data_IF_492958812455
#
_entry.id   IF_492958812455
#
_cell.length_a   1.000
_cell.length_b   1.000
_cell.length_c   1.000
_cell.angle_alpha   90.00
_cell.angle_beta   90.00
_cell.angle_gamma   90.00
#
_symmetry.space_group_name_H-M   'P 1'
#
loop_
_entity.id
_entity.type
_entity.pdbx_description
1 polymer ?
#
# COMPACT_ATOMS: atom_id res chain seq x y z
N UNK A 1 46.32 -70.03 -20.43
CA UNK A 1 44.91 -69.32 -21.34
C UNK A 1 44.73 -68.05 -20.47
N UNK A 2 44.47 -66.70 -20.04
CA UNK A 2 44.32 -65.88 -19.87
C UNK A 2 43.16 -65.10 -20.42
N UNK A 3 42.34 -65.29 -19.57
CA UNK A 3 40.90 -64.72 -19.79
C UNK A 3 40.93 -62.77 -19.43
N UNK A 4 41.40 -61.97 -20.05
CA UNK A 4 41.09 -60.42 -20.21
C UNK A 4 39.36 -60.35 -19.87
N UNK A 5 38.73 -60.22 -18.99
CA UNK A 5 37.67 -59.48 -18.56
C UNK A 5 37.67 -57.82 -18.87
N UNK A 6 36.78 -57.53 -20.20
CA UNK A 6 36.90 -56.23 -19.96
C UNK A 6 35.67 -55.97 -19.29
N UNK A 7 35.66 -54.76 -18.79
CA UNK A 7 34.49 -54.07 -17.54
C UNK A 7 33.96 -52.92 -18.71
N UNK A 8 32.63 -53.55 -19.15
CA UNK A 8 31.60 -52.70 -19.69
C UNK A 8 31.18 -51.47 -19.17
N UNK A 9 31.41 -50.60 -19.58
CA UNK A 9 31.12 -49.39 -18.76
C UNK A 9 29.97 -48.80 -19.22
N UNK A 10 29.06 -48.89 -18.27
CA UNK A 10 27.70 -48.43 -17.92
C UNK A 10 27.58 -46.89 -18.03
N UNK A 11 27.24 -46.11 -18.95
CA UNK A 11 26.92 -44.82 -19.15
C UNK A 11 25.63 -44.48 -18.21
N UNK A 12 25.02 -45.13 -17.68
CA UNK A 12 23.79 -44.85 -16.60
C UNK A 12 24.57 -44.55 -15.59
N UNK A 13 25.44 -44.78 -15.17
CA UNK A 13 26.10 -44.46 -13.93
C UNK A 13 26.55 -42.71 -14.21
N UNK A 14 27.21 -42.20 -15.07
CA UNK A 14 27.32 -40.73 -16.01
C UNK A 14 26.53 -39.54 -15.31
N UNK A 15 25.05 -39.78 -14.95
CA UNK A 15 24.01 -38.81 -14.34
C UNK A 15 23.31 -38.53 -13.66
N UNK A 16 24.29 -38.43 -12.46
CA UNK A 16 23.94 -38.04 -11.12
C UNK A 16 23.78 -36.63 -11.61
N UNK A 17 22.95 -35.95 -11.29
CA UNK A 17 22.49 -34.60 -12.10
C UNK A 17 22.97 -33.71 -10.59
N UNK A 18 23.33 -32.67 -11.20
CA UNK A 18 24.18 -31.32 -10.38
C UNK A 18 23.17 -31.38 -8.98
N UNK A 19 23.64 -31.08 -7.84
CA UNK A 19 22.97 -30.75 -7.23
C UNK A 19 21.49 -29.61 -7.13
N UNK A 20 20.44 -29.62 -6.84
CA UNK A 20 19.13 -28.91 -7.14
C UNK A 20 19.82 -27.25 -6.54
N UNK A 21 20.12 -27.38 -5.14
CA UNK A 21 20.68 -25.90 -4.80
C UNK A 21 21.69 -25.01 -5.44
N UNK A 22 22.45 -25.70 -6.48
CA UNK A 22 23.73 -24.98 -7.26
C UNK A 22 23.46 -24.23 -8.15
N UNK A 23 21.85 -24.67 -9.03
CA UNK A 23 21.44 -24.04 -9.59
C UNK A 23 20.41 -22.31 -9.48
N UNK A 24 21.30 -21.31 -10.17
CA UNK A 24 20.92 -20.24 -9.47
C UNK A 24 19.07 -20.17 -10.12
N UNK A 25 18.66 -20.95 -11.44
CA UNK A 25 17.15 -20.50 -11.48
C UNK A 25 16.44 -20.55 -10.31
N UNK A 26 16.91 -21.46 -9.19
CA UNK A 26 16.19 -22.26 -8.02
C UNK A 26 16.02 -20.80 -6.91
N UNK A 27 17.11 -20.54 -6.73
CA UNK A 27 17.29 -19.18 -5.65
C UNK A 27 16.13 -17.97 -6.68
N UNK A 28 16.31 -17.71 -7.63
CA UNK A 28 15.00 -17.01 -8.44
C UNK A 28 13.90 -17.22 -8.16
N UNK A 29 13.31 -18.38 -7.87
CA UNK A 29 12.00 -18.67 -7.87
C UNK A 29 11.50 -18.84 -6.38
N UNK A 30 12.38 -19.20 -5.47
CA UNK A 30 12.25 -18.49 -4.13
C UNK A 30 12.59 -17.53 -3.27
N UNK A 31 13.23 -16.67 -4.52
CA UNK A 31 13.22 -15.33 -3.48
C UNK A 31 12.11 -14.61 -4.07
N UNK A 32 11.53 -14.27 -4.76
CA UNK A 32 10.20 -14.33 -4.98
C UNK A 32 8.67 -13.67 -3.69
N UNK A 33 8.37 -15.55 -3.21
CA UNK A 33 7.92 -15.45 -2.27
C UNK A 33 8.81 -14.97 -0.86
N UNK A 34 9.85 -15.21 -0.63
CA UNK A 34 10.83 -15.05 0.75
C UNK A 34 11.05 -13.16 0.59
N UNK A 35 10.84 -12.93 -0.54
CA UNK A 35 11.05 -10.65 -0.59
C UNK A 35 9.48 -10.73 -0.06
N UNK A 36 8.28 -11.65 -0.62
CA UNK A 36 7.14 -10.43 0.12
C UNK A 36 6.75 -10.89 1.41
N UNK A 37 7.26 -12.20 1.87
CA UNK A 37 7.40 -12.34 3.20
C UNK A 37 8.28 -11.36 4.41
N UNK A 38 9.63 -10.84 3.76
CA UNK A 38 10.03 -10.02 4.28
C UNK A 38 9.49 -8.35 4.33
N UNK A 39 8.96 -8.54 3.04
CA UNK A 39 7.60 -6.84 2.91
C UNK A 39 6.77 -6.93 4.04
N UNK A 40 6.14 -7.71 3.75
CA UNK A 40 4.90 -7.95 4.55
C UNK A 40 5.33 -8.04 6.50
N UNK A 41 6.16 -8.21 6.97
CA UNK A 41 6.94 -8.38 8.10
C UNK A 41 7.93 -6.34 8.11
N UNK A 42 8.46 -6.33 7.33
CA UNK A 42 8.84 -5.05 6.82
C UNK A 42 7.54 -3.96 6.97
N UNK A 43 6.31 -3.73 6.39
CA UNK A 43 5.38 -3.48 7.18
C UNK A 43 4.52 -3.55 8.01
N UNK A 44 4.34 -4.70 8.53
CA UNK A 44 4.07 -4.59 9.76
C UNK A 44 4.80 -3.59 10.64
N UNK A 45 6.37 -4.04 10.67
CA UNK A 45 6.92 -3.52 11.67
C UNK A 45 7.15 -1.84 11.77
N UNK A 46 6.92 -0.84 10.00
CA UNK A 46 6.70 0.54 10.02
C UNK A 46 5.43 0.70 10.40
N UNK A 47 4.50 -0.18 10.58
CA UNK A 47 2.79 0.06 11.19
C UNK A 47 3.36 0.35 12.95
N UNK A 48 3.66 -0.92 13.44
CA UNK A 48 3.66 -0.90 14.88
C UNK A 48 5.11 0.23 15.22
N UNK A 49 5.97 0.75 14.83
CA UNK A 49 6.90 1.76 15.36
C UNK A 49 6.36 3.06 14.89
N UNK A 50 6.03 3.42 13.66
CA UNK A 50 5.56 4.53 13.48
C UNK A 50 3.99 4.80 12.84
N UNK A 51 2.92 4.20 13.94
CA UNK A 51 2.02 4.54 14.10
C UNK A 51 1.61 6.28 14.15
N UNK A 52 1.00 7.05 13.13
CA UNK A 52 0.61 8.21 13.65
C UNK A 52 -0.38 8.33 14.61
N UNK A 53 -0.04 8.95 15.75
CA UNK A 53 -0.57 9.20 16.83
C UNK A 53 -2.56 9.69 16.25
N UNK A 54 -3.29 8.44 17.09
CA UNK A 54 -4.41 8.93 17.09
C UNK A 54 -5.33 9.72 17.79
N UNK A 55 -5.29 10.71 16.36
CA UNK A 55 -5.91 11.73 16.55
C UNK A 55 -6.89 11.81 17.73
N UNK A 56 -7.81 12.10 18.86
CA UNK A 56 -8.55 11.83 19.62
C UNK A 56 -10.16 12.86 18.53
N UNK A 57 -11.19 11.55 19.25
CA UNK A 57 -12.27 12.02 18.58
C UNK A 57 -12.76 13.58 18.17
N UNK A 58 -12.20 14.44 19.51
CA UNK A 58 -12.60 15.71 19.62
C UNK A 58 -12.40 15.98 18.12
N UNK A 59 -13.98 16.55 18.11
CA UNK A 59 -14.06 17.26 16.43
C UNK A 59 -12.71 17.92 16.20
N UNK A 60 -12.13 17.91 15.08
CA UNK A 60 -10.68 18.82 14.92
C UNK A 60 -11.35 20.25 14.49
N UNK A 61 -10.97 20.87 15.69
CA UNK A 61 -11.64 22.53 15.82
C UNK A 61 -12.31 22.94 14.47
N UNK A 62 -13.32 22.72 14.17
CA UNK A 62 -14.00 23.67 12.69
C UNK A 62 -13.23 24.58 12.22
N UNK A 63 -12.81 24.47 10.71
CA UNK A 63 -12.12 25.65 10.10
C UNK A 63 -12.75 26.85 10.54
N UNK A 64 -12.28 27.40 11.30
CA UNK A 64 -13.27 28.72 11.88
C UNK A 64 -13.17 29.61 11.11
N UNK A 65 -14.03 30.32 10.12
CA UNK A 65 -13.95 31.33 8.94
C UNK A 65 -14.08 31.67 10.05
N UNK A 66 -13.12 33.46 9.44
CA UNK A 66 -12.97 34.61 10.24
C UNK A 66 -14.35 35.26 10.05
N UNK A 67 -14.80 35.60 11.03
CA UNK A 67 -16.19 36.24 11.43
C UNK A 67 -16.43 37.60 10.53
N UNK A 68 -15.52 38.68 10.07
CA UNK A 68 -14.81 39.75 9.86
C UNK A 68 -14.80 39.20 8.06
N UNK A 69 -13.85 38.42 7.63
CA UNK A 69 -14.22 38.00 6.36
C UNK A 69 -15.53 37.33 5.52
N UNK A 70 -16.35 37.10 6.37
CA UNK A 70 -17.32 36.18 6.28
C UNK A 70 -18.40 37.29 6.43
N UNK A 71 -17.97 38.76 6.96
CA UNK A 71 -18.90 39.90 6.98
C UNK A 71 -18.67 41.22 5.52
N UNK A 72 -17.56 40.76 4.90
CA UNK A 72 -17.03 41.63 3.81
C UNK A 72 -17.59 40.77 2.75
N UNK A 73 -17.36 39.29 2.53
CA UNK A 73 -17.92 38.58 1.02
C UNK A 73 -19.44 38.78 0.83
N UNK A 74 -19.83 39.25 -0.52
CA UNK A 74 -21.32 38.40 -1.19
C UNK A 74 -21.53 37.45 -0.26
N UNK A 75 -23.06 37.07 -0.88
CA UNK A 75 -23.77 35.55 -0.42
C UNK A 75 -23.23 34.99 -1.03
N UNK A 76 -23.10 34.89 -2.11
CA UNK A 76 -22.77 33.54 -3.08
C UNK A 76 -21.38 33.34 -2.79
N UNK A 77 -20.32 34.13 -2.52
CA UNK A 77 -18.95 34.09 -1.83
C UNK A 77 -18.51 33.39 -0.92
N UNK A 78 -19.78 33.82 0.56
CA UNK A 78 -19.81 33.10 1.26
C UNK A 78 -20.29 31.75 1.24
N UNK A 79 -21.64 31.25 0.69
CA UNK A 79 -21.59 30.25 0.29
C UNK A 79 -20.38 29.06 -0.46
N UNK A 80 -19.67 29.75 -1.37
CA UNK A 80 -18.62 28.93 -1.73
C UNK A 80 -17.57 28.13 -0.88
N UNK A 81 -17.32 29.84 -0.35
CA UNK A 81 -16.12 29.43 0.96
C UNK A 81 -16.52 28.56 1.99
N UNK A 82 -17.79 28.51 2.47
CA UNK A 82 -17.84 27.54 3.96
C UNK A 82 -18.37 26.15 2.68
N UNK A 83 -18.80 25.93 1.71
CA UNK A 83 -18.30 24.98 1.18
C UNK A 83 -16.99 24.11 0.67
N UNK A 84 -15.96 24.93 0.77
CA UNK A 84 -14.58 25.04 0.69
C UNK A 84 -14.23 24.31 2.27
N UNK A 85 -14.57 24.55 3.30
CA UNK A 85 -13.96 23.68 4.75
C UNK A 85 -14.94 22.93 4.97
N UNK A 86 -15.66 22.55 4.00
CA UNK A 86 -16.80 21.99 4.35
C UNK A 86 -16.02 20.38 4.51
N UNK A 87 -15.79 19.18 5.40
CA UNK A 87 -15.11 17.79 5.00
C UNK A 87 -15.60 16.83 3.89
N UNK A 88 -15.09 15.97 3.57
CA UNK A 88 -15.30 15.72 2.31
C UNK A 88 -16.16 14.50 2.22
N UNK A 89 -16.35 13.80 3.62
CA UNK A 89 -17.28 13.21 3.35
C UNK A 89 -18.73 14.12 3.85
N UNK A 90 -19.19 15.22 4.14
CA UNK A 90 -20.02 15.93 4.17
C UNK A 90 -20.52 16.78 2.78
N UNK A 91 -19.40 17.38 2.12
CA UNK A 91 -19.66 18.07 1.43
C UNK A 91 -20.00 16.95 -0.22
N UNK A 92 -19.84 15.77 -0.04
CA UNK A 92 -20.16 14.75 -1.44
C UNK A 92 -22.00 15.02 -1.19
N UNK A 93 -22.74 15.44 -0.42
CA UNK A 93 -24.28 14.98 -0.12
C UNK A 93 -24.45 16.68 -0.28
N UNK A 94 -23.76 17.65 -0.18
CA UNK A 94 -24.08 18.90 -0.07
C UNK A 94 -24.35 19.70 -1.70
N UNK A 95 -23.44 18.97 -2.45
CA UNK A 95 -22.86 19.52 -3.35
C UNK A 95 -24.39 19.24 -4.59
N UNK A 96 -25.30 18.44 -4.10
CA UNK A 96 -26.24 17.80 -5.06
C UNK A 96 -27.78 18.59 -4.75
N UNK A 97 -27.59 19.38 -3.18
CA UNK A 97 -28.76 19.73 -2.65
C UNK A 97 -28.61 21.63 -3.12
N UNK A 98 -29.81 21.69 -3.23
CA UNK A 98 -30.74 23.02 -4.13
C UNK A 98 -30.57 24.17 -2.61
N UNK A 99 -29.79 25.29 -2.76
CA UNK A 99 -29.58 26.42 -2.21
C UNK A 99 -30.81 27.14 -2.24
N UNK A 100 -31.60 26.87 -0.87
CA UNK A 100 -33.06 27.80 -0.86
C UNK A 100 -32.70 29.19 -0.47
N UNK A 101 -32.93 29.94 -2.15
CA UNK A 101 -32.63 31.50 -1.61
C UNK A 101 -33.96 31.88 -0.49
N UNK A 102 -33.10 32.73 0.09
CA UNK A 102 -34.00 33.77 1.30
C UNK A 102 -34.34 34.79 0.61
N UNK A 103 -35.68 34.81 0.69
CA UNK A 103 -36.07 36.41 0.28
C UNK A 103 -36.10 37.43 0.93
#
# INVERSE_FOLDING_TARGET
MTTMTTPLNNPASARRGAPWYREPYVWLVLAGPLAVVVASMFTIYLAVTRADPVLDRTPPPAVTLDAELLEKLSPEQRAALELSVTPAHKARNHAASPTVPKD
#
